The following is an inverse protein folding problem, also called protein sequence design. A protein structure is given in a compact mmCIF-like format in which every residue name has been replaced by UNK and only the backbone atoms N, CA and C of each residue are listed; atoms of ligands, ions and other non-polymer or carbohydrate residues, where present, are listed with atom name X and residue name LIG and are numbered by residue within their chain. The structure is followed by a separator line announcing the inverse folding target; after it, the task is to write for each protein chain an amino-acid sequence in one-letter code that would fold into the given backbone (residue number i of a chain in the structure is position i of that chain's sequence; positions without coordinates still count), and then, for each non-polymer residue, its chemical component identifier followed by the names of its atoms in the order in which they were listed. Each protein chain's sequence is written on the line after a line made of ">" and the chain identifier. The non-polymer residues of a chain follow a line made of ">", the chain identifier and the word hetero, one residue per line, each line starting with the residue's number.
data_IF_881010860835
#
_entry.id   IF_881010860835
#
_cell.length_a   1.000
_cell.length_b   1.000
_cell.length_c   1.000
_cell.angle_alpha   90.00
_cell.angle_beta   90.00
_cell.angle_gamma   90.00
#
_symmetry.space_group_name_H-M   'P 1'
#
loop_
_entity.id
_entity.type
_entity.pdbx_description
1 polymer ?
#
# COMPACT_ATOMS: atom_id res chain seq x y z
N UNK A 1 -39.38 50.45 95.80
CA UNK A 1 -39.66 48.54 96.04
C UNK A 1 -39.14 47.86 94.79
N UNK A 2 -37.95 47.16 95.22
CA UNK A 2 -37.78 46.87 93.40
C UNK A 2 -38.46 44.72 93.82
N UNK A 3 -39.36 44.98 92.49
CA UNK A 3 -40.26 44.11 92.22
C UNK A 3 -39.46 42.91 91.58
N UNK A 4 -39.45 41.87 92.72
CA UNK A 4 -38.74 40.49 91.56
C UNK A 4 -40.19 39.65 91.81
N UNK A 5 -40.14 38.81 90.57
CA UNK A 5 -41.33 37.93 89.83
C UNK A 5 -40.50 36.62 89.50
N UNK A 6 -41.28 35.73 89.61
CA UNK A 6 -40.86 34.21 89.25
C UNK A 6 -41.00 34.06 88.08
N UNK A 7 -40.63 33.35 87.12
CA UNK A 7 -40.84 32.78 86.18
C UNK A 7 -40.48 30.99 86.12
N UNK A 8 -41.26 30.37 85.41
CA UNK A 8 -40.96 28.56 85.53
C UNK A 8 -39.48 28.71 84.13
N UNK A 9 -38.91 27.83 84.71
CA UNK A 9 -37.47 27.22 83.61
C UNK A 9 -38.33 26.06 83.06
N UNK A 10 -38.34 26.20 81.73
CA UNK A 10 -38.89 25.92 80.51
C UNK A 10 -38.43 24.25 80.14
N UNK A 11 -37.67 23.93 80.70
CA UNK A 11 -36.56 22.53 80.51
C UNK A 11 -36.93 22.11 82.25
N UNK A 12 -36.58 22.13 83.09
CA UNK A 12 -36.51 21.51 84.43
C UNK A 12 -37.28 22.24 85.56
N UNK A 13 -38.86 22.86 85.58
CA UNK A 13 -39.88 23.50 85.82
C UNK A 13 -39.57 24.49 86.96
N UNK A 14 -38.06 24.37 87.07
CA UNK A 14 -38.34 25.29 88.76
C UNK A 14 -38.00 26.81 88.41
N UNK A 15 -38.08 26.98 89.70
CA UNK A 15 -38.55 29.31 89.35
C UNK A 15 -37.05 29.84 89.32
N UNK A 16 -37.15 30.40 87.97
CA UNK A 16 -36.26 31.57 87.68
C UNK A 16 -36.28 32.99 88.11
N UNK A 17 -36.18 33.60 89.11
CA UNK A 17 -36.19 34.80 90.12
C UNK A 17 -35.31 36.11 88.67
N UNK A 18 -36.83 36.62 88.40
CA UNK A 18 -36.15 37.89 87.51
C UNK A 18 -36.84 39.33 88.07
N UNK A 19 -36.22 40.55 87.79
CA UNK A 19 -36.34 42.13 88.03
C UNK A 19 -37.39 42.20 86.73
N UNK A 20 -38.09 43.09 87.48
CA UNK A 20 -39.01 44.05 86.70
C UNK A 20 -38.49 44.77 85.49
N UNK A 21 -37.21 45.61 85.77
CA UNK A 21 -36.41 45.64 84.74
C UNK A 21 -35.13 45.22 84.02
N UNK A 22 -35.92 44.13 83.76
CA UNK A 22 -35.02 43.22 82.77
C UNK A 22 -35.83 42.96 81.34
N UNK A 23 -35.11 43.70 80.15
CA UNK A 23 -35.67 43.50 78.98
C UNK A 23 -35.47 42.54 78.33
N UNK A 24 -34.57 41.25 79.06
CA UNK A 24 -34.90 40.21 78.45
C UNK A 24 -34.98 38.82 79.20
N UNK A 25 -36.22 38.50 79.83
CA UNK A 25 -36.36 37.54 80.67
C UNK A 25 -35.97 36.28 80.48
N UNK A 26 -34.93 35.37 81.25
CA UNK A 26 -34.38 33.62 80.41
C UNK A 26 -35.50 33.08 80.66
N UNK A 27 -35.85 32.08 79.78
CA UNK A 27 -36.66 30.93 79.30
C UNK A 27 -35.90 29.55 80.04
N UNK A 28 -34.53 29.71 80.41
CA UNK A 28 -33.88 28.46 81.40
C UNK A 28 -33.10 29.23 82.61
N UNK A 29 -32.72 28.24 83.20
CA UNK A 29 -31.66 28.44 84.64
C UNK A 29 -30.81 28.72 83.57
N UNK A 30 -29.64 29.27 84.76
CA UNK A 30 -27.85 29.19 83.67
C UNK A 30 -27.83 27.87 83.48
N UNK A 31 -27.35 27.07 84.12
CA UNK A 31 -27.14 25.58 84.23
C UNK A 31 -28.20 24.67 83.43
N UNK A 32 -29.53 25.19 83.15
CA UNK A 32 -30.61 24.29 82.01
C UNK A 32 -30.47 25.00 80.73
N UNK A 33 -29.92 25.98 80.61
CA UNK A 33 -29.85 26.46 79.24
C UNK A 33 -28.79 25.84 78.21
N UNK A 34 -27.80 25.03 78.63
CA UNK A 34 -27.37 24.58 77.89
C UNK A 34 -27.34 22.63 77.94
N UNK A 35 -26.93 22.40 76.74
CA UNK A 35 -26.87 20.96 76.96
C UNK A 35 -25.98 20.41 76.00
N UNK A 36 -25.26 19.04 76.46
CA UNK A 36 -24.18 18.60 75.67
C UNK A 36 -24.45 17.41 74.56
N UNK A 37 -23.87 17.80 73.25
CA UNK A 37 -23.75 16.88 72.38
C UNK A 37 -22.63 16.79 71.69
N UNK A 38 -23.41 15.72 70.60
CA UNK A 38 -21.73 15.20 70.13
C UNK A 38 -21.69 16.05 68.47
N UNK A 39 -20.37 16.03 68.66
CA UNK A 39 -19.89 17.04 67.21
C UNK A 39 -19.72 15.46 66.22
N UNK A 40 -19.95 15.98 65.11
CA UNK A 40 -20.66 15.25 63.84
C UNK A 40 -19.27 14.91 63.02
N UNK A 41 -18.15 15.58 63.18
CA UNK A 41 -16.93 15.18 62.74
C UNK A 41 -15.82 14.31 63.30
N UNK A 42 -15.82 14.96 64.37
CA UNK A 42 -14.74 14.66 65.67
C UNK A 42 -15.55 13.43 66.88
N UNK A 43 -16.64 13.41 66.16
CA UNK A 43 -16.77 12.69 67.89
C UNK A 43 -17.53 14.00 69.44
N UNK A 44 -16.38 14.57 69.35
CA UNK A 44 -15.95 15.69 70.86
C UNK A 44 -17.39 16.50 71.06
N UNK A 45 -17.61 16.30 72.43
CA UNK A 45 -18.82 16.90 72.93
C UNK A 45 -18.81 18.39 72.78
N UNK A 46 -19.93 19.32 72.36
CA UNK A 46 -20.07 20.63 72.56
C UNK A 46 -21.48 20.66 73.16
N UNK A 47 -21.17 21.79 74.07
CA UNK A 47 -22.04 22.83 74.81
C UNK A 47 -22.99 23.62 73.69
N UNK A 48 -24.05 23.43 73.30
CA UNK A 48 -25.16 24.05 72.55
C UNK A 48 -26.38 24.35 73.33
N UNK A 49 -26.74 25.89 73.29
CA UNK A 49 -27.82 26.27 74.08
C UNK A 49 -29.29 26.07 73.75
N UNK A 50 -30.28 25.85 74.52
CA UNK A 50 -31.58 25.05 74.47
C UNK A 50 -32.12 26.14 73.41
N UNK A 51 -31.74 27.70 73.92
CA UNK A 51 -32.87 29.07 72.89
C UNK A 51 -31.77 29.15 70.97
N UNK A 52 -31.01 28.36 70.92
CA UNK A 52 -30.28 28.44 69.44
C UNK A 52 -31.65 28.05 68.26
N UNK A 53 -32.05 28.34 67.29
CA UNK A 53 -32.91 27.66 66.70
C UNK A 53 -32.57 27.21 65.04
N UNK A 54 -31.22 27.14 65.31
CA UNK A 54 -30.39 26.56 64.38
C UNK A 54 -28.83 26.30 65.18
N UNK A 55 -28.88 25.43 66.24
CA UNK A 55 -27.94 24.90 66.82
C UNK A 55 -26.92 23.87 65.85
N UNK A 56 -25.21 24.44 66.15
CA UNK A 56 -24.50 23.95 65.30
C UNK A 56 -24.39 22.34 65.50
N UNK A 57 -24.06 21.75 64.78
CA UNK A 57 -23.70 20.10 64.74
C UNK A 57 -22.66 19.62 64.37
N UNK A 58 -21.53 20.58 64.47
CA UNK A 58 -19.67 20.35 64.66
C UNK A 58 -19.08 21.42 64.97
N UNK A 59 -18.60 21.41 65.69
CA UNK A 59 -17.64 23.00 65.90
C UNK A 59 -17.02 23.57 64.98
N UNK A 60 -16.99 25.13 65.05
CA UNK A 60 -16.59 25.60 63.93
C UNK A 60 -15.29 25.52 63.43
N UNK A 61 -14.22 24.74 64.15
CA UNK A 61 -13.01 24.29 63.99
C UNK A 61 -13.08 22.95 63.06
N UNK A 62 -13.67 22.25 63.23
CA UNK A 62 -13.96 21.27 62.65
C UNK A 62 -14.95 21.34 61.50
N UNK A 63 -15.76 22.29 61.52
CA UNK A 63 -16.20 22.76 59.85
C UNK A 63 -15.20 23.38 59.13
N UNK A 64 -14.11 24.44 59.71
CA UNK A 64 -13.04 24.97 58.96
C UNK A 64 -12.52 24.00 58.47
N UNK A 65 -11.66 22.90 59.63
CA UNK A 65 -11.30 21.80 59.10
C UNK A 65 -11.45 20.98 57.47
N UNK A 66 -12.92 20.78 57.51
CA UNK A 66 -13.71 20.09 56.00
C UNK A 66 -13.20 21.18 55.26
N UNK A 67 -13.43 22.44 55.32
CA UNK A 67 -13.84 23.31 54.52
C UNK A 67 -12.38 23.39 53.12
N UNK A 68 -11.21 23.63 54.67
CA UNK A 68 -10.06 23.21 53.68
C UNK A 68 -9.55 22.30 53.23
N UNK A 69 -10.08 21.29 53.18
CA UNK A 69 -9.75 20.20 52.68
C UNK A 69 -10.36 20.27 50.85
N UNK A 70 -11.22 21.33 50.73
CA UNK A 70 -11.72 21.48 49.05
C UNK A 70 -10.70 22.61 49.01
N UNK A 71 -10.22 22.24 47.43
CA UNK A 71 -9.14 22.79 46.77
C UNK A 71 -9.82 22.99 45.49
N UNK A 72 -9.19 24.30 44.36
CA UNK A 72 -9.79 24.88 43.54
C UNK A 72 -8.72 24.83 42.38
N UNK A 73 -8.84 24.11 41.08
CA UNK A 73 -7.75 24.36 40.01
C UNK A 73 -8.69 24.80 39.05
N UNK A 74 -7.90 25.34 37.96
CA UNK A 74 -8.90 26.11 36.56
C UNK A 74 -8.50 24.91 35.45
N UNK A 75 -9.99 25.01 34.79
CA UNK A 75 -10.19 23.84 33.75
C UNK A 75 -9.76 24.55 32.50
N UNK A 76 -8.97 23.38 31.74
CA UNK A 76 -7.87 23.48 31.03
C UNK A 76 -8.64 24.23 29.67
N UNK A 77 -10.03 23.88 29.69
CA UNK A 77 -10.64 24.18 28.11
C UNK A 77 -10.84 25.98 28.47
N UNK A 78 -11.92 25.80 29.71
CA UNK A 78 -12.20 27.56 29.83
C UNK A 78 -12.38 28.15 31.06
N UNK A 79 -11.08 27.69 31.63
CA UNK A 79 -10.41 28.50 32.64
C UNK A 79 -11.10 28.71 34.02
N UNK A 80 -12.52 28.62 33.89
CA UNK A 80 -13.45 28.44 35.26
C UNK A 80 -12.88 27.11 36.12
N UNK A 81 -12.74 27.84 37.44
CA UNK A 81 -12.47 27.07 38.50
C UNK A 81 -13.58 25.60 38.57
N UNK A 82 -12.53 24.83 38.72
CA UNK A 82 -13.04 23.03 39.04
C UNK A 82 -12.89 23.05 40.96
N UNK A 83 -13.69 23.01 41.67
CA UNK A 83 -13.74 22.44 43.02
C UNK A 83 -13.14 21.07 43.31
N UNK A 84 -12.40 20.82 44.29
CA UNK A 84 -12.42 19.28 44.20
C UNK A 84 -11.76 18.95 45.86
N UNK A 85 -12.07 17.60 46.07
CA UNK A 85 -11.60 17.47 47.50
C UNK A 85 -10.25 16.54 47.11
N UNK A 86 -9.42 17.17 48.85
CA UNK A 86 -7.79 16.67 49.02
C UNK A 86 -7.71 15.18 48.77
N UNK A 87 -9.10 14.34 48.76
CA UNK A 87 -9.25 12.69 48.67
C UNK A 87 -8.94 12.32 47.68
N UNK A 88 -10.24 13.54 46.64
CA UNK A 88 -10.20 12.38 45.50
C UNK A 88 -8.93 12.17 44.56
N UNK A 89 -8.81 10.60 44.49
CA UNK A 89 -7.43 10.06 43.18
C UNK A 89 -7.50 10.73 41.88
N UNK A 90 -8.54 10.67 41.50
CA UNK A 90 -8.35 11.47 40.23
C UNK A 90 -8.92 13.06 40.55
N UNK A 91 -8.68 14.21 39.95
CA UNK A 91 -9.17 15.72 39.88
C UNK A 91 -9.10 15.81 38.69
N UNK A 92 -10.43 15.93 38.55
CA UNK A 92 -10.79 16.13 36.68
C UNK A 92 -9.48 17.59 36.44
N UNK A 93 -9.41 17.23 35.27
CA UNK A 93 -8.90 18.42 34.68
C UNK A 93 -9.59 19.51 33.86
N UNK A 94 -10.74 19.02 33.47
CA UNK A 94 -11.75 19.55 33.09
C UNK A 94 -12.83 20.07 33.65
N UNK A 95 -14.13 20.66 33.82
CA UNK A 95 -15.85 20.55 33.74
C UNK A 95 -16.08 19.26 33.01
N UNK A 96 -17.54 18.69 33.47
CA UNK A 96 -18.26 17.86 32.94
C UNK A 96 -18.52 18.10 31.45
N UNK A 97 -18.66 19.25 31.09
CA UNK A 97 -19.39 19.93 29.66
C UNK A 97 -18.05 19.99 28.93
N UNK A 98 -16.67 20.54 29.31
CA UNK A 98 -15.75 21.10 28.87
C UNK A 98 -14.96 19.57 28.61
N UNK A 99 -14.82 18.50 29.08
CA UNK A 99 -14.17 17.35 28.89
C UNK A 99 -14.34 16.85 27.61
N UNK A 100 -15.75 17.46 27.17
CA UNK A 100 -15.87 16.51 25.47
C UNK A 100 -15.75 17.46 24.54
N UNK A 101 -14.99 17.36 23.27
CA UNK A 101 -15.07 17.96 22.01
C UNK A 101 -15.73 17.08 20.89
N UNK A 102 -15.93 18.09 19.88
CA UNK A 102 -16.85 17.29 18.59
C UNK A 102 -15.31 17.25 17.97
N UNK A 103 -15.29 16.01 17.28
CA UNK A 103 -14.56 16.19 16.03
C UNK A 103 -15.21 15.31 14.78
N UNK A 104 -14.48 15.51 13.74
CA UNK A 104 -15.31 15.00 12.33
C UNK A 104 -14.54 13.43 12.02
N UNK A 105 -15.76 12.17 11.96
CA UNK A 105 -15.15 10.76 11.72
C UNK A 105 -14.43 11.06 10.10
N UNK A 106 -13.47 10.24 10.39
CA UNK A 106 -12.40 10.46 9.16
C UNK A 106 -13.11 9.40 7.75
N UNK A 107 -14.58 8.63 7.84
CA UNK A 107 -14.92 7.93 7.15
C UNK A 107 -16.07 8.37 6.78
N UNK A 108 -16.46 9.24 7.38
CA UNK A 108 -18.58 9.64 7.07
C UNK A 108 -18.39 11.11 7.20
N UNK A 109 -17.33 11.77 7.84
CA UNK A 109 -17.67 13.12 8.12
C UNK A 109 -18.28 13.45 8.75
N UNK A 110 -19.22 12.83 9.19
CA UNK A 110 -20.30 12.65 10.56
C UNK A 110 -19.39 13.63 11.56
N UNK A 111 -20.38 13.97 12.75
CA UNK A 111 -19.71 14.76 13.90
C UNK A 111 -19.72 13.42 14.69
N UNK A 112 -18.82 13.89 15.76
CA UNK A 112 -18.83 12.47 16.79
C UNK A 112 -17.94 13.21 18.17
N UNK A 113 -18.12 12.95 19.41
CA UNK A 113 -17.95 13.01 20.73
C UNK A 113 -16.35 12.37 21.00
N UNK A 114 -16.16 13.09 21.64
CA UNK A 114 -14.64 12.77 21.95
C UNK A 114 -14.16 13.31 23.57
N UNK A 115 -13.74 11.78 24.42
CA UNK A 115 -13.02 13.33 25.49
C UNK A 115 -11.28 13.20 25.49
N UNK A 116 -11.46 14.85 26.12
CA UNK A 116 -10.09 15.31 25.77
C UNK A 116 -8.99 14.46 26.47
N UNK A 117 -9.16 14.15 27.58
CA UNK A 117 -7.78 13.33 27.99
C UNK A 117 -7.66 12.12 27.48
N UNK A 118 -8.29 11.53 26.38
CA UNK A 118 -8.18 9.97 25.97
C UNK A 118 -7.07 9.75 25.36
N UNK A 119 -6.10 9.13 25.59
CA UNK A 119 -4.63 9.25 24.85
C UNK A 119 -4.84 8.62 23.40
N UNK A 120 -5.90 7.71 23.31
CA UNK A 120 -6.15 7.01 22.17
C UNK A 120 -7.48 7.37 21.60
N UNK A 121 -8.22 8.78 21.14
CA UNK A 121 -9.51 9.02 21.47
C UNK A 121 -9.97 8.30 19.45
N UNK A 122 -11.05 7.77 19.69
CA UNK A 122 -11.27 6.91 18.51
C UNK A 122 -11.28 8.39 17.13
N UNK A 123 -11.08 8.35 16.26
CA UNK A 123 -11.05 8.96 14.90
C UNK A 123 -12.51 8.14 13.86
N UNK A 124 -12.96 7.68 14.63
CA UNK A 124 -14.15 7.20 13.52
C UNK A 124 -15.14 6.57 14.13
N UNK A 125 -16.68 6.30 13.93
CA UNK A 125 -17.48 6.09 14.71
C UNK A 125 -17.11 4.26 14.33
N UNK A 126 -17.83 3.87 15.56
CA UNK A 126 -17.36 2.36 15.75
C UNK A 126 -18.76 1.54 14.38
N UNK A 127 -19.82 2.07 14.16
CA UNK A 127 -20.18 1.66 12.64
C UNK A 127 -19.59 1.77 11.68
N UNK A 128 -18.89 3.04 11.50
CA UNK A 128 -17.72 3.30 10.23
C UNK A 128 -17.15 2.37 10.25
N UNK A 129 -16.40 2.37 11.00
CA UNK A 129 -15.00 1.25 10.91
C UNK A 129 -15.40 -0.32 10.91
N UNK A 130 -16.56 -0.64 11.32
CA UNK A 130 -17.25 -2.32 11.05
C UNK A 130 -17.79 -2.02 9.68
N UNK A 131 -18.63 -1.13 8.67
CA UNK A 131 -18.80 -0.74 7.69
C UNK A 131 -17.55 -0.67 6.61
N UNK A 132 -16.74 -0.22 7.02
CA UNK A 132 -15.56 -0.65 6.55
C UNK A 132 -14.49 -2.08 6.25
N UNK A 133 -14.28 -2.29 7.72
CA UNK A 133 -14.26 -3.84 7.65
C UNK A 133 -15.40 -5.07 7.22
N UNK A 134 -16.47 -4.73 7.06
CA UNK A 134 -17.25 -5.62 5.59
C UNK A 134 -16.91 -5.60 4.45
N UNK A 135 -15.78 -4.46 4.04
CA UNK A 135 -16.15 -4.29 2.70
C UNK A 135 -14.65 -5.49 2.48
N UNK A 136 -14.36 -6.29 3.53
CA UNK A 136 -13.19 -6.88 3.40
C UNK A 136 -13.79 -8.36 3.11
N UNK A 137 -13.04 -8.68 1.77
CA UNK A 137 -13.35 -10.10 1.54
C UNK A 137 -12.41 -11.10 1.47
N UNK A 138 -12.74 -12.44 1.29
CA UNK A 138 -11.58 -14.01 1.37
C UNK A 138 -12.16 -14.73 -0.07
N UNK A 139 -11.01 -14.92 -0.82
CA UNK A 139 -10.51 -15.36 -1.88
C UNK A 139 -9.91 -16.87 -1.23
N UNK A 140 -9.75 -17.97 -1.73
CA UNK A 140 -8.51 -19.18 -2.03
C UNK A 140 -8.12 -18.87 -2.65
N UNK A 141 -5.93 -18.76 -2.32
CA UNK A 141 -5.26 -18.75 -2.87
C UNK A 141 -5.17 -20.18 -4.46
N UNK A 142 -5.03 -20.06 -5.91
CA UNK A 142 -5.03 -21.06 -6.35
C UNK A 142 -3.52 -22.06 -6.72
N UNK A 143 -2.61 -21.70 -5.74
CA UNK A 143 -1.50 -22.15 -5.82
C UNK A 143 -1.52 -23.01 -4.52
N UNK A 144 -1.73 -22.33 -3.43
CA UNK A 144 -1.69 -22.87 -1.85
C UNK A 144 -3.27 -23.41 -1.33
N UNK A 145 -3.90 -23.14 -1.87
CA UNK A 145 -5.44 -23.11 -0.91
C UNK A 145 -5.59 -22.33 -0.32
N UNK A 146 -4.74 -21.89 0.49
CA UNK A 146 -4.49 -20.56 1.94
C UNK A 146 -5.39 -19.27 1.12
N UNK A 147 -6.17 -18.86 2.01
CA UNK A 147 -7.24 -17.32 2.08
C UNK A 147 -6.27 -16.41 1.99
N UNK A 148 -6.76 -15.78 0.92
CA UNK A 148 -6.27 -14.11 0.18
C UNK A 148 -7.41 -12.89 0.71
N UNK A 149 -7.05 -12.26 1.55
CA UNK A 149 -7.80 -11.08 1.74
C UNK A 149 -7.85 -9.97 1.17
N UNK A 150 -8.82 -9.45 0.53
CA UNK A 150 -8.90 -8.76 -0.19
C UNK A 150 -10.10 -6.98 -0.27
N UNK A 151 -10.02 -6.20 -0.60
CA UNK A 151 -10.88 -5.23 -0.38
C UNK A 151 -11.71 -5.27 -1.28
N UNK A 152 -13.17 -5.32 -1.41
CA UNK A 152 -13.85 -5.17 -2.16
C UNK A 152 -14.05 -4.62 -3.24
N UNK A 153 -13.21 -2.88 -3.40
CA UNK A 153 -13.21 -2.01 -4.46
C UNK A 153 -11.97 -2.37 -4.85
N UNK A 154 -11.46 -3.11 -5.17
CA UNK A 154 -9.92 -3.46 -5.57
C UNK A 154 -10.23 -3.69 -6.52
N UNK A 155 -9.89 -3.37 -7.64
CA UNK A 155 -9.84 -3.10 -9.52
C UNK A 155 -9.70 -4.42 -9.70
N UNK A 156 -8.01 -4.90 -9.12
CA UNK A 156 -7.62 -6.33 -9.77
C UNK A 156 -6.97 -7.03 -8.39
N UNK A 157 -8.02 -7.65 -8.33
CA UNK A 157 -7.48 -8.61 -7.54
C UNK A 157 -7.11 -10.14 -7.34
N UNK A 158 -5.54 -10.19 -6.13
CA UNK A 158 -4.81 -10.62 -6.37
C UNK A 158 -5.54 -12.52 -6.69
N UNK A 159 -5.01 -13.73 -7.39
CA UNK A 159 -5.49 -14.32 -7.80
C UNK A 159 -4.53 -15.15 -7.00
N UNK A 160 -2.92 -14.93 -6.36
CA UNK A 160 -2.07 -15.65 -5.61
C UNK A 160 -1.26 -15.06 -4.63
N UNK A 161 -1.41 -15.54 -3.17
CA UNK A 161 -0.66 -14.83 -2.61
C UNK A 161 0.97 -14.09 -3.01
N UNK A 162 1.14 -13.28 -2.55
CA UNK A 162 2.73 -12.72 -3.03
C UNK A 162 3.63 -13.54 -3.41
N UNK A 163 4.26 -14.59 -2.15
CA UNK A 163 4.87 -15.53 -2.21
C UNK A 163 4.78 -16.77 -3.45
N UNK A 164 3.26 -17.10 -3.41
CA UNK A 164 3.04 -17.92 -4.57
C UNK A 164 2.56 -17.76 -5.76
N UNK A 165 2.65 -16.06 -5.91
CA UNK A 165 2.06 -15.89 -7.16
C UNK A 165 4.07 -16.07 -8.28
N UNK A 166 5.12 -16.26 -7.78
CA UNK A 166 5.87 -16.48 -8.31
C UNK A 166 6.73 -17.96 -8.17
N UNK A 167 6.99 -18.83 -9.73
CA UNK A 167 7.69 -19.67 -9.09
C UNK A 167 8.85 -19.66 -10.52
N UNK A 168 9.91 -20.99 -10.04
CA UNK A 168 11.00 -20.53 -11.37
C UNK A 168 10.88 -21.66 -12.61
N UNK A 169 11.00 -21.02 -13.57
CA UNK A 169 11.43 -22.25 -14.83
C UNK A 169 13.04 -22.09 -15.16
N UNK A 170 13.23 -23.17 -15.84
CA UNK A 170 14.78 -23.43 -16.79
C UNK A 170 14.50 -22.62 -17.96
N UNK A 171 15.76 -21.74 -18.19
CA UNK A 171 15.88 -21.53 -19.53
C UNK A 171 15.49 -22.34 -20.58
N UNK A 172 15.15 -22.34 -21.68
CA UNK A 172 15.36 -23.35 -23.00
C UNK A 172 16.90 -23.38 -23.76
N UNK A 173 17.47 -22.52 -23.21
CA UNK A 173 18.82 -21.95 -23.77
C UNK A 173 19.98 -22.59 -23.15
N UNK A 174 20.20 -22.24 -21.91
CA UNK A 174 21.09 -22.29 -20.99
C UNK A 174 20.87 -23.25 -19.70
N UNK A 175 19.42 -23.71 -19.68
CA UNK A 175 19.46 -23.93 -18.16
C UNK A 175 19.07 -23.37 -17.19
N UNK A 176 19.90 -22.06 -16.90
CA UNK A 176 19.62 -20.91 -15.90
C UNK A 176 18.18 -21.20 -15.23
N UNK A 177 18.35 -20.76 -14.32
CA UNK A 177 16.57 -20.44 -13.45
C UNK A 177 16.23 -19.07 -13.91
N UNK A 178 14.57 -18.85 -14.49
CA UNK A 178 14.14 -18.12 -14.44
C UNK A 178 13.22 -17.88 -13.65
N UNK A 179 12.93 -16.19 -13.30
CA UNK A 179 11.70 -16.34 -11.97
C UNK A 179 10.49 -15.87 -13.15
N UNK A 180 9.28 -16.21 -12.78
CA UNK A 180 7.89 -16.15 -13.98
C UNK A 180 6.70 -15.92 -12.75
N UNK A 181 5.56 -15.37 -13.48
CA UNK A 181 4.87 -15.08 -12.60
C UNK A 181 3.81 -16.43 -13.27
N UNK A 182 3.05 -16.94 -12.28
CA UNK A 182 2.15 -18.10 -12.49
C UNK A 182 0.77 -17.50 -13.23
N UNK A 183 0.44 -16.36 -12.97
CA UNK A 183 -0.44 -15.86 -13.85
C UNK A 183 -0.14 -15.38 -15.29
N UNK A 184 0.99 -15.31 -15.42
CA UNK A 184 1.06 -15.06 -16.96
C UNK A 184 0.95 -15.87 -18.45
N UNK A 185 0.36 -15.35 -19.06
CA UNK A 185 -0.36 -16.41 -20.28
C UNK A 185 0.80 -16.94 -21.27
N UNK A 186 1.70 -15.90 -21.43
CA UNK A 186 2.77 -16.18 -22.02
C UNK A 186 4.49 -16.14 -21.13
N UNK A 187 4.42 -16.61 -20.81
CA UNK A 187 5.69 -16.79 -19.82
C UNK A 187 6.89 -17.00 -20.50
N UNK A 188 8.27 -16.09 -19.84
CA UNK A 188 9.47 -16.33 -21.17
C UNK A 188 10.00 -17.35 -21.17
N UNK A 189 10.60 -17.98 -22.53
CA UNK A 189 11.32 -18.85 -22.55
C UNK A 189 12.85 -19.17 -22.31
N UNK A 190 13.26 -17.79 -22.13
CA UNK A 190 14.97 -17.15 -22.23
C UNK A 190 15.04 -16.52 -21.39
N UNK A 191 16.29 -16.98 -20.64
CA UNK A 191 16.96 -15.55 -19.74
C UNK A 191 17.14 -14.27 -19.85
N UNK A 192 17.28 -13.50 -19.35
CA UNK A 192 17.55 -12.05 -19.98
C UNK A 192 19.12 -12.20 -20.52
N UNK A 193 20.06 -13.08 -19.66
CA UNK A 193 21.47 -13.02 -20.62
C UNK A 193 21.32 -13.96 -21.76
N UNK A 194 20.51 -14.73 -22.03
CA UNK A 194 20.81 -15.50 -23.40
C UNK A 194 19.81 -14.30 -24.74
N UNK A 195 18.98 -13.83 -23.84
CA UNK A 195 18.25 -12.61 -25.07
C UNK A 195 19.18 -11.31 -24.75
N UNK A 196 20.33 -11.40 -24.40
CA UNK A 196 21.26 -10.20 -25.09
C UNK A 196 21.96 -10.82 -25.60
N UNK A 197 22.48 -12.06 -25.19
CA UNK A 197 23.59 -12.83 -26.28
C UNK A 197 23.44 -13.07 -27.32
N UNK A 198 22.19 -13.64 -27.91
CA UNK A 198 21.25 -14.23 -28.86
C UNK A 198 20.21 -12.83 -29.93
N UNK A 199 20.37 -11.36 -29.18
CA UNK A 199 19.76 -10.37 -29.55
C UNK A 199 19.22 -10.23 -31.27
N UNK A 200 18.22 -9.66 -31.71
CA UNK A 200 18.69 -9.90 -33.37
C UNK A 200 19.58 -9.30 -34.09
N UNK A 201 20.11 -9.94 -35.46
CA UNK A 201 21.42 -9.42 -36.12
C UNK A 201 20.67 -9.23 -37.27
N UNK A 202 21.55 -8.24 -38.18
CA UNK A 202 21.32 -8.12 -39.62
C UNK A 202 22.05 -8.51 -40.24
N UNK A 203 21.82 -9.32 -41.45
CA UNK A 203 23.02 -10.05 -42.09
C UNK A 203 22.67 -9.96 -43.55
N UNK A 204 23.32 -9.42 -44.80
CA UNK A 204 23.52 -9.47 -45.88
C UNK A 204 22.77 -10.48 -46.64
N UNK A 205 21.90 -10.80 -47.63
CA UNK A 205 21.88 -12.18 -47.83
C UNK A 205 22.68 -12.58 -48.79
N UNK A 206 23.50 -13.29 -48.73
CA UNK A 206 24.60 -14.03 -50.38
C UNK A 206 23.92 -13.75 -51.81
N UNK A 207 22.66 -14.51 -52.16
CA UNK A 207 22.07 -14.04 -52.93
C UNK A 207 21.63 -12.75 -53.70
N UNK A 208 20.86 -12.22 -53.19
CA UNK A 208 20.07 -10.74 -53.51
C UNK A 208 20.19 -9.45 -52.80
N UNK A 209 21.50 -9.83 -51.91
CA UNK A 209 21.99 -8.62 -51.10
C UNK A 209 21.31 -8.09 -50.13
N UNK A 210 20.25 -8.23 -50.19
CA UNK A 210 19.20 -7.57 -49.27
C UNK A 210 19.28 -7.68 -47.88
N UNK A 211 19.23 -7.05 -47.11
CA UNK A 211 19.78 -7.31 -45.53
C UNK A 211 18.17 -8.12 -45.22
N UNK A 212 18.61 -8.80 -43.59
CA UNK A 212 17.39 -9.45 -42.91
C UNK A 212 17.88 -9.73 -41.56
N UNK A 213 16.96 -9.79 -41.03
CA UNK A 213 17.28 -10.01 -39.37
C UNK A 213 17.09 -11.17 -38.96
N UNK A 214 18.24 -11.87 -38.35
CA UNK A 214 18.20 -13.12 -38.16
C UNK A 214 18.05 -13.04 -36.47
N UNK A 215 16.66 -13.88 -36.00
CA UNK A 215 15.90 -13.89 -34.93
C UNK A 215 16.68 -14.49 -33.77
N UNK A 216 16.20 -14.49 -32.67
CA UNK A 216 17.29 -14.85 -31.55
C UNK A 216 17.01 -16.27 -31.70
N UNK A 217 15.78 -16.72 -31.95
CA UNK A 217 15.29 -17.89 -31.87
C UNK A 217 16.38 -18.99 -32.83
N UNK A 218 16.36 -18.03 -34.33
CA UNK A 218 17.16 -18.77 -35.02
C UNK A 218 18.51 -18.85 -34.71
N UNK A 219 19.30 -17.91 -33.96
CA UNK A 219 20.64 -17.90 -33.72
C UNK A 219 21.01 -19.11 -32.54
N UNK A 220 19.94 -19.18 -31.46
CA UNK A 220 19.84 -20.37 -30.53
C UNK A 220 19.63 -21.51 -31.14
N UNK A 221 19.10 -22.09 -31.98
CA UNK A 221 18.89 -23.58 -32.74
C UNK A 221 19.95 -23.26 -33.88
N UNK A 222 20.59 -22.51 -34.17
CA UNK A 222 21.46 -22.48 -35.26
C UNK A 222 23.15 -22.92 -34.07
N UNK A 223 23.15 -23.02 -33.05
CA UNK A 223 24.21 -22.58 -32.28
C UNK A 223 23.84 -24.40 -31.39
N UNK A 224 22.49 -24.93 -31.07
CA UNK A 224 22.53 -25.65 -30.45
C UNK A 224 22.07 -27.17 -31.53
N UNK A 225 21.90 -26.58 -33.02
CA UNK A 225 22.62 -27.91 -34.02
C UNK A 225 23.82 -27.85 -34.53
N UNK A 226 24.52 -27.05 -34.11
CA UNK A 226 26.01 -26.77 -34.49
C UNK A 226 25.56 -26.02 -36.18
N UNK A 227 24.68 -25.43 -36.53
CA UNK A 227 24.60 -24.87 -37.55
C UNK A 227 25.34 -23.42 -37.75
N UNK A 228 25.88 -23.65 -39.12
CA UNK A 228 25.78 -21.84 -39.31
C UNK A 228 24.79 -21.29 -39.51
N UNK A 229 25.24 -19.66 -39.11
CA UNK A 229 23.69 -18.78 -39.31
C UNK A 229 22.85 -18.56 -40.70
N UNK A 230 22.31 -18.58 -41.12
CA UNK A 230 21.52 -18.58 -42.54
C UNK A 230 21.82 -17.47 -43.20
N UNK A 231 22.43 -17.62 -44.35
CA UNK A 231 23.36 -16.77 -45.77
C UNK A 231 22.26 -16.39 -46.50
N UNK A 232 20.95 -16.39 -46.50
CA UNK A 232 20.41 -15.91 -47.78
C UNK A 232 18.74 -15.70 -46.57
N UNK A 233 18.32 -14.62 -47.30
CA UNK A 233 16.81 -14.74 -46.55
C UNK A 233 15.99 -15.17 -47.34
N UNK A 234 14.82 -15.22 -46.35
CA UNK A 234 13.41 -16.23 -46.26
C UNK A 234 13.09 -15.89 -48.07
N UNK A 235 12.84 -15.33 -48.40
CA UNK A 235 12.79 -15.29 -49.94
C UNK A 235 13.50 -15.69 -50.53
N UNK A 236 14.58 -15.62 -50.41
CA UNK A 236 15.75 -16.47 -51.30
C UNK A 236 16.36 -17.82 -50.98
N UNK A 237 15.54 -18.33 -49.61
CA UNK A 237 15.90 -19.83 -49.29
C UNK A 237 14.71 -20.37 -49.65
N UNK A 238 12.99 -19.73 -49.79
CA UNK A 238 11.64 -20.84 -50.84
C UNK A 238 12.16 -20.75 -52.40
N UNK A 239 12.44 -19.40 -52.76
CA UNK A 239 13.32 -19.68 -54.15
C UNK A 239 13.94 -20.89 -54.30
N UNK A 240 14.89 -21.42 -53.58
CA UNK A 240 15.42 -22.52 -53.90
C UNK A 240 15.01 -23.96 -53.43
N UNK A 241 13.90 -24.09 -52.74
CA UNK A 241 13.37 -24.84 -51.99
C UNK A 241 12.55 -25.92 -53.05
N UNK A 242 12.39 -25.32 -54.30
CA UNK A 242 11.38 -25.70 -55.11
C UNK A 242 12.81 -27.02 -56.07
N UNK A 243 12.86 -27.56 -56.06
CA UNK A 243 13.72 -28.79 -57.09
C UNK A 243 12.65 -29.41 -58.26
N UNK A 244 12.92 -29.81 -59.80
CA UNK A 244 14.87 -29.17 -59.61
C UNK A 244 14.71 -27.76 -60.74
N UNK A 245 15.94 -27.68 -60.79
CA UNK A 245 16.57 -26.31 -61.43
C UNK A 245 16.38 -26.43 -62.84
N UNK A 246 15.87 -25.85 -63.43
CA UNK A 246 15.90 -25.29 -65.40
C UNK A 246 16.73 -24.04 -65.43
N UNK A 247 17.79 -24.90 -66.77
CA UNK A 247 18.46 -23.52 -67.38
C UNK A 247 18.46 -23.10 -68.77
N UNK A 248 17.63 -22.14 -69.26
CA UNK A 248 17.53 -22.40 -70.64
C UNK A 248 18.90 -21.09 -70.86
N UNK A 249 18.60 -21.09 -72.17
CA UNK A 249 19.80 -20.41 -73.08
C UNK A 249 18.97 -19.64 -73.88
N UNK A 250 19.04 -18.56 -73.98
CA UNK A 250 18.62 -16.97 -74.81
C UNK A 250 19.63 -16.11 -75.51
N UNK A 251 19.48 -16.11 -76.90
CA UNK A 251 20.14 -15.24 -77.43
C UNK A 251 19.57 -13.85 -77.07
N UNK A 252 20.40 -12.40 -77.01
CA UNK A 252 20.04 -11.24 -76.46
C UNK A 252 20.12 -10.49 -78.38
N UNK A 253 19.32 -9.84 -78.51
CA UNK A 253 18.86 -9.09 -79.68
C UNK A 253 20.74 -8.45 -80.14
N UNK A 254 21.81 -8.26 -79.80
CA UNK A 254 23.22 -8.24 -80.32
C UNK A 254 24.22 -9.81 -80.04
N UNK A 255 23.37 -10.34 -80.03
CA UNK A 255 24.05 -11.91 -80.39
C UNK A 255 24.42 -12.38 -79.58
N UNK A 256 24.85 -11.82 -78.09
CA UNK A 256 25.20 -12.54 -76.73
C UNK A 256 24.42 -13.62 -76.29
N UNK A 257 24.83 -14.49 -75.79
CA UNK A 257 24.53 -15.66 -74.96
C UNK A 257 24.12 -15.50 -73.15
N UNK A 258 22.56 -15.87 -73.22
CA UNK A 258 22.21 -15.04 -71.78
C UNK A 258 22.07 -16.64 -70.89
N UNK A 259 21.94 -17.21 -70.20
CA UNK A 259 21.79 -18.62 -69.24
C UNK A 259 20.87 -18.17 -68.15
N UNK A 260 19.20 -18.50 -68.33
CA UNK A 260 18.28 -17.95 -67.13
C UNK A 260 18.10 -19.63 -66.78
N UNK A 261 18.13 -19.17 -65.02
CA UNK A 261 18.06 -20.57 -64.46
C UNK A 261 16.38 -20.25 -63.53
N UNK A 262 15.28 -21.20 -63.69
CA UNK A 262 14.07 -21.14 -63.10
C UNK A 262 13.92 -22.40 -61.79
N UNK A 263 13.32 -21.82 -61.30
CA UNK A 263 12.72 -23.35 -60.38
C UNK A 263 11.70 -24.06 -60.95
N UNK A 264 11.42 -25.44 -60.46
CA UNK A 264 10.23 -26.34 -60.61
C UNK A 264 8.75 -25.38 -61.04
N UNK A 265 8.64 -23.98 -60.48
CA UNK A 265 7.65 -23.58 -60.46
C UNK A 265 7.72 -21.86 -61.56
N UNK A 266 8.80 -22.27 -61.83
CA UNK A 266 8.60 -21.45 -63.40
C UNK A 266 9.85 -19.74 -62.58
N UNK A 267 9.82 -19.71 -61.58
CA UNK A 267 10.13 -18.22 -60.91
C UNK A 267 11.73 -18.08 -61.31
N UNK A 268 12.75 -17.04 -62.03
CA UNK A 268 13.59 -16.96 -62.02
C UNK A 268 14.81 -16.87 -60.97
N UNK A 269 15.35 -17.84 -60.64
CA UNK A 269 16.75 -17.44 -60.14
C UNK A 269 18.31 -17.02 -60.06
N UNK A 270 18.21 -16.78 -61.03
CA UNK A 270 19.11 -16.02 -61.60
C UNK A 270 19.64 -16.10 -62.98
N UNK A 271 20.50 -15.18 -63.52
CA UNK A 271 21.00 -15.17 -64.81
C UNK A 271 22.38 -15.15 -64.85
N UNK A 272 23.24 -15.51 -66.45
CA UNK A 272 24.79 -15.98 -66.24
C UNK A 272 24.64 -14.98 -67.96
N UNK A 273 25.43 -14.57 -67.72
CA UNK A 273 26.18 -13.72 -69.22
C UNK A 273 27.65 -14.00 -69.41
N UNK A 274 28.22 -14.30 -70.28
CA UNK A 274 29.27 -14.74 -71.23
C UNK A 274 29.64 -12.89 -71.47
N UNK A 275 30.81 -13.06 -70.93
CA UNK A 275 31.28 -11.66 -70.92
C UNK A 275 33.00 -11.21 -71.48
N UNK A 276 33.47 -10.13 -72.64
CA UNK A 276 34.29 -10.45 -72.62
C UNK A 276 35.25 -9.07 -71.46
N UNK A 277 35.96 -9.17 -71.09
CA UNK A 277 37.04 -8.22 -69.80
C UNK A 277 37.70 -7.27 -71.10
N UNK A 278 38.07 -5.97 -70.45
CA UNK A 278 38.78 -5.25 -71.15
C UNK A 278 40.18 -5.61 -72.01
N UNK A 279 40.81 -6.65 -71.04
CA UNK A 279 42.09 -7.52 -71.88
C UNK A 279 41.77 -8.66 -72.47
N UNK A 280 40.77 -8.73 -73.14
CA UNK A 280 40.21 -9.96 -74.09
C UNK A 280 40.12 -11.19 -72.92
N UNK A 281 40.08 -11.65 -71.85
CA UNK A 281 39.67 -12.30 -70.96
C UNK A 281 38.38 -12.34 -70.85
N UNK A 282 38.16 -14.06 -71.26
CA UNK A 282 36.23 -14.50 -71.37
C UNK A 282 36.15 -14.93 -70.03
N UNK A 283 35.11 -14.42 -69.33
CA UNK A 283 34.11 -14.64 -68.48
C UNK A 283 32.97 -14.90 -68.19
N UNK A 284 32.41 -15.57 -67.42
CA UNK A 284 30.82 -15.69 -67.03
C UNK A 284 30.53 -14.90 -65.52
N UNK A 285 29.99 -13.90 -66.06
CA UNK A 285 29.00 -13.50 -65.05
C UNK A 285 27.80 -13.69 -64.60
N UNK A 286 27.81 -14.72 -63.40
CA UNK A 286 26.37 -15.07 -62.03
C UNK A 286 25.79 -13.92 -62.02
N UNK A 287 24.34 -13.57 -62.08
CA UNK A 287 23.76 -12.41 -61.18
C UNK A 287 22.38 -12.90 -60.59
N UNK A 288 22.09 -12.58 -59.73
CA UNK A 288 20.92 -12.74 -58.85
C UNK A 288 19.79 -12.43 -60.09
N UNK A 289 18.60 -12.94 -59.57
CA UNK A 289 17.38 -11.89 -59.68
C UNK A 289 17.48 -10.63 -59.56
N UNK A 290 17.68 -10.14 -58.50
CA UNK A 290 18.39 -8.86 -58.12
C UNK A 290 18.93 -7.49 -58.65
N UNK A 291 19.86 -8.81 -60.00
CA UNK A 291 21.05 -8.29 -60.57
C UNK A 291 22.48 -8.08 -59.83
N UNK A 292 22.10 -8.50 -58.60
CA UNK A 292 23.62 -8.43 -57.79
C UNK A 292 24.43 -9.72 -58.33
N UNK A 293 25.64 -9.62 -58.66
CA UNK A 293 26.55 -10.72 -58.79
C UNK A 293 27.02 -11.77 -57.79
N UNK A 294 26.78 -12.87 -58.02
CA UNK A 294 26.73 -14.02 -57.10
C UNK A 294 28.13 -14.60 -57.36
N UNK A 295 28.68 -14.54 -58.24
CA UNK A 295 29.60 -14.86 -58.73
C UNK A 295 30.37 -14.80 -60.38
N UNK A 296 31.54 -15.17 -60.41
CA UNK A 296 32.31 -15.36 -61.83
C UNK A 296 32.96 -16.39 -61.92
N UNK A 297 32.81 -16.87 -63.82
CA UNK A 297 33.38 -18.03 -63.85
C UNK A 297 34.44 -17.49 -64.69
N UNK A 298 35.87 -17.97 -64.72
CA UNK A 298 36.59 -17.74 -65.52
C UNK A 298 37.63 -19.30 -66.21
N UNK A 299 37.76 -19.42 -67.38
CA UNK A 299 38.44 -20.32 -68.01
C UNK A 299 40.04 -20.12 -67.76
N UNK A 300 40.23 -21.11 -66.90
CA UNK A 300 41.70 -20.97 -66.00
C UNK A 300 42.96 -21.43 -67.11
N UNK A 301 44.10 -20.44 -67.74
CA UNK A 301 44.73 -20.38 -69.01
C UNK A 301 45.83 -20.65 -67.73
N UNK A 302 46.63 -22.13 -67.85
CA UNK A 302 47.51 -22.63 -67.02
C UNK A 302 49.06 -21.90 -68.15
N UNK A 303 49.91 -21.38 -67.38
CA UNK A 303 50.85 -20.54 -68.61
C UNK A 303 51.62 -21.58 -69.28
N UNK A 304 51.52 -22.95 -68.85
CA UNK A 304 51.76 -24.03 -69.79
C UNK A 304 50.67 -24.43 -70.47
N UNK A 305 50.16 -24.46 -71.62
CA UNK A 305 48.52 -24.68 -72.51
C UNK A 305 48.91 -26.51 -72.59
N UNK A 306 47.56 -26.86 -71.92
CA UNK A 306 46.67 -27.91 -72.43
C UNK A 306 45.55 -27.92 -71.68
N UNK A 307 44.40 -28.68 -72.30
CA UNK A 307 43.29 -28.76 -72.26
C UNK A 307 43.13 -29.46 -70.40
#
# INVERSE_FOLDING_TARGET
>A
MSKWSTVSCRHCGGDIRVHEDWDNIPEYHKECAWYTSSCDICGRSMEIHRAWDNPPTAHKECKAREAAKWHTRSCKHCGREIKYHQDWKNVPEYHKECAWTTKSCSICHGSMEIHRVWDNPPTAHKECKAREAAKWRTRSCKHCGREIRYHQDWKDVPEYHKECAWTTKSCDSCYSQIRIHRGWETPPRFCDSCKRTYAPKNASCAHCGKSFQISMGTQIQCKKSGWDLPKRCENCRELFKHKPFRTERTTTIFGGTVFKTYNSIGQLIGESKDETGFFGDKRRRHRSSTGKTTGITREKTTLFGNK
#
